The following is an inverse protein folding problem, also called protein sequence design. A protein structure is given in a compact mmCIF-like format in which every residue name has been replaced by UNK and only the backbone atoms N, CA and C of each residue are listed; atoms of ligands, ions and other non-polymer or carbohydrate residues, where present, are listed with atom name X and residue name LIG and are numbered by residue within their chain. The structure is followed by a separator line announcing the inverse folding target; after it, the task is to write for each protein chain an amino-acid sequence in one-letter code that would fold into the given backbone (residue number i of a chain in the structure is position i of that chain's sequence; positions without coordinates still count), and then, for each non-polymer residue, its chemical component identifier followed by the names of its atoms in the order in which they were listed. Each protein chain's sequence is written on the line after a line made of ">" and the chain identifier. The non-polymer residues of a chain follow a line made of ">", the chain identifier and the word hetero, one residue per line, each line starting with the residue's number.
data_IF_110202150479
#
_entry.id   IF_110202150479
#
_cell.length_a   1.000
_cell.length_b   1.000
_cell.length_c   1.000
_cell.angle_alpha   90.00
_cell.angle_beta   90.00
_cell.angle_gamma   90.00
#
_symmetry.space_group_name_H-M   'P 1'
#
loop_
_entity.id
_entity.type
_entity.pdbx_description
1 polymer ?
#
# COMPACT_ATOMS: atom_id res chain seq x y z
N UNK A 1 2.56 6.45 28.21
CA UNK A 1 3.71 7.86 27.85
C UNK A 1 4.31 7.65 26.15
N UNK A 2 4.38 8.71 25.50
CA UNK A 2 4.78 8.18 24.19
C UNK A 2 6.06 7.41 24.83
N UNK A 3 6.31 6.40 23.32
CA UNK A 3 7.85 5.80 23.65
C UNK A 3 8.90 6.68 22.77
N UNK A 4 9.58 7.07 22.93
CA UNK A 4 10.52 8.13 21.98
C UNK A 4 12.11 7.61 21.45
N UNK A 5 12.54 7.28 20.28
CA UNK A 5 13.66 6.85 19.95
C UNK A 5 14.89 7.66 20.56
N UNK A 6 15.86 6.97 21.26
CA UNK A 6 17.12 7.61 22.74
C UNK A 6 17.79 8.00 20.99
N UNK A 7 18.25 7.80 20.06
CA UNK A 7 18.99 8.50 19.01
C UNK A 7 18.49 8.32 17.52
N UNK A 8 18.28 9.26 16.99
CA UNK A 8 17.84 9.40 15.78
C UNK A 8 19.34 9.59 15.05
N UNK A 9 20.24 9.12 13.48
CA UNK A 9 20.80 9.79 13.16
C UNK A 9 20.66 10.97 12.28
N UNK A 10 21.82 11.84 12.04
CA UNK A 10 21.26 12.64 10.38
C UNK A 10 20.84 11.68 9.05
N UNK A 11 19.95 12.70 8.11
CA UNK A 11 19.54 12.19 6.97
C UNK A 11 21.23 11.71 6.35
N UNK A 12 21.15 10.92 5.39
CA UNK A 12 22.24 10.11 4.90
C UNK A 12 22.12 10.13 3.14
N UNK A 13 22.69 11.27 2.51
CA UNK A 13 22.24 11.02 1.05
C UNK A 13 23.20 9.72 0.57
N UNK A 14 22.34 8.29 0.22
CA UNK A 14 22.73 7.55 -0.06
C UNK A 14 23.09 6.68 -1.75
N UNK A 15 21.94 7.36 -2.14
CA UNK A 15 22.20 7.50 -3.71
C UNK A 15 21.96 8.93 -4.43
N UNK A 16 22.09 8.83 -5.39
CA UNK A 16 21.76 10.51 -5.82
C UNK A 16 21.31 9.49 -8.33
N UNK A 17 20.77 9.31 -8.46
CA UNK A 17 20.34 9.06 -9.70
C UNK A 17 19.09 9.44 -10.72
N UNK A 18 19.41 9.26 -11.92
CA UNK A 18 18.11 9.94 -12.67
C UNK A 18 16.58 9.14 -12.91
N UNK A 19 16.82 7.80 -12.45
CA UNK A 19 15.52 6.98 -11.63
C UNK A 19 15.17 7.51 -10.25
N UNK A 20 15.86 7.59 -9.29
CA UNK A 20 15.50 7.85 -7.79
C UNK A 20 16.72 8.29 -7.42
N UNK A 21 16.26 8.69 -6.10
CA UNK A 21 17.65 9.62 -5.17
C UNK A 21 16.77 8.43 -3.52
N UNK A 22 17.68 8.20 -2.61
CA UNK A 22 17.88 7.34 -1.46
C UNK A 22 18.35 8.46 -0.63
N UNK A 23 17.58 8.80 0.52
CA UNK A 23 18.40 9.27 2.11
C UNK A 23 17.84 8.02 2.62
N UNK A 24 19.33 7.54 3.71
CA UNK A 24 18.80 6.76 4.68
C UNK A 24 18.82 7.38 5.92
N UNK A 25 18.23 7.03 6.99
CA UNK A 25 18.29 7.62 8.35
C UNK A 25 18.14 5.70 9.44
N UNK A 26 18.17 6.37 10.55
CA UNK A 26 18.52 5.17 11.31
C UNK A 26 17.80 5.57 12.81
N UNK A 27 16.79 5.02 13.63
CA UNK A 27 16.39 5.11 14.90
C UNK A 27 16.44 3.92 15.30
N UNK A 28 17.09 4.29 16.83
CA UNK A 28 17.27 3.55 17.80
C UNK A 28 17.08 3.73 19.07
N UNK A 29 16.03 3.10 19.24
CA UNK A 29 15.65 2.58 20.63
C UNK A 29 15.95 1.96 21.76
N UNK A 30 15.98 1.75 22.83
CA UNK A 30 16.55 1.27 24.22
C UNK A 30 17.36 -0.04 23.52
N UNK A 31 16.63 -1.39 23.05
CA UNK A 31 16.86 -2.44 22.48
C UNK A 31 16.89 -2.55 21.03
N UNK A 32 16.49 -1.77 20.33
CA UNK A 32 15.89 -1.44 18.82
C UNK A 32 16.87 -0.59 17.94
N UNK A 33 16.80 -1.35 17.18
CA UNK A 33 17.22 -0.56 15.48
C UNK A 33 16.37 -0.60 14.54
N UNK A 34 16.00 0.83 14.46
CA UNK A 34 15.17 0.70 12.93
C UNK A 34 15.83 1.98 11.50
N UNK A 35 16.23 0.84 11.06
CA UNK A 35 16.51 1.95 9.61
C UNK A 35 15.78 1.68 8.55
N UNK A 36 15.60 2.74 7.75
CA UNK A 36 14.89 3.43 6.75
C UNK A 36 15.66 3.92 5.85
N UNK A 37 15.54 3.38 4.65
CA UNK A 37 15.71 3.64 2.95
C UNK A 37 14.37 5.07 2.60
N UNK A 38 14.63 6.46 2.82
CA UNK A 38 13.57 6.87 2.16
C UNK A 38 13.78 7.27 0.47
N UNK A 39 12.97 6.45 -0.16
CA UNK A 39 13.34 6.60 -1.92
C UNK A 39 12.03 7.46 -2.39
N UNK A 40 13.01 8.23 -3.57
CA UNK A 40 11.99 9.44 -4.03
C UNK A 40 12.05 8.97 -5.39
N UNK A 41 11.36 9.25 -5.99
CA UNK A 41 11.21 9.05 -7.83
C UNK A 41 10.99 10.28 -8.30
N UNK A 42 11.59 10.60 -9.70
CA UNK A 42 11.62 12.04 -10.33
C UNK A 42 10.24 12.56 -11.08
N UNK A 43 9.76 11.00 -11.24
CA UNK A 43 8.17 10.82 -12.55
C UNK A 43 7.18 10.02 -11.17
N UNK A 44 7.32 9.89 -10.16
CA UNK A 44 6.50 9.33 -9.22
C UNK A 44 6.08 9.84 -8.25
N UNK A 45 4.90 10.65 -8.00
CA UNK A 45 4.88 11.06 -6.75
C UNK A 45 3.96 10.70 -5.29
N UNK A 46 5.27 9.37 -5.46
CA UNK A 46 5.11 8.33 -4.29
C UNK A 46 6.66 8.25 -3.60
N UNK A 47 6.49 8.59 -2.31
CA UNK A 47 7.56 8.34 -1.40
C UNK A 47 7.42 6.97 -1.04
N UNK A 48 8.36 6.14 -0.70
CA UNK A 48 8.27 5.17 -0.48
C UNK A 48 9.25 5.31 0.65
N UNK A 49 9.24 4.60 1.74
CA UNK A 49 9.84 3.71 2.94
C UNK A 49 10.28 2.57 3.26
N UNK A 50 11.42 2.30 2.59
CA UNK A 50 11.83 0.87 2.82
C UNK A 50 12.35 0.89 4.40
N UNK A 51 12.07 -0.25 5.07
CA UNK A 51 12.15 -0.32 6.79
C UNK A 51 12.25 -1.51 6.94
N UNK A 52 13.87 -1.32 7.26
CA UNK A 52 14.33 -2.97 8.08
C UNK A 52 14.40 -2.36 9.90
N UNK A 53 14.02 -3.57 10.48
CA UNK A 53 13.88 -3.29 12.19
C UNK A 53 14.86 -4.58 12.68
N UNK A 54 15.75 -4.66 13.89
CA UNK A 54 15.69 -5.65 14.33
C UNK A 54 15.36 -4.96 15.85
N UNK A 55 14.48 -5.66 16.11
CA UNK A 55 12.96 -5.21 17.11
C UNK A 55 13.58 -6.20 18.07
N UNK A 56 13.38 -5.28 19.22
CA UNK A 56 14.01 -6.59 20.92
C UNK A 56 13.41 -5.67 22.00
N UNK A 57 12.42 -4.22 21.49
CA UNK A 57 11.87 -3.93 22.78
C UNK A 57 10.23 -4.51 22.51
N UNK A 58 9.62 -4.83 24.21
CA UNK A 58 8.81 -5.25 24.44
C UNK A 58 7.36 -4.21 24.61
N UNK A 59 6.33 -4.88 25.23
CA UNK A 59 5.00 -3.84 24.93
C UNK A 59 5.23 -2.62 24.57
N UNK A 60 5.55 -2.30 23.25
CA UNK A 60 5.96 -1.15 22.09
C UNK A 60 4.79 -1.01 21.45
N UNK A 61 4.08 -0.16 20.70
CA UNK A 61 3.49 -0.42 19.76
C UNK A 61 4.47 0.60 18.87
N UNK A 62 5.06 0.34 17.81
CA UNK A 62 5.51 1.28 16.86
C UNK A 62 4.75 1.66 15.27
N UNK A 63 4.53 2.66 15.62
CA UNK A 63 3.64 3.48 14.65
C UNK A 63 4.02 4.71 13.56
N UNK A 64 3.55 5.13 12.55
CA UNK A 64 4.34 6.13 12.12
C UNK A 64 2.96 6.89 11.68
N UNK A 65 2.67 8.25 11.76
CA UNK A 65 1.87 9.25 11.34
C UNK A 65 2.26 10.34 10.37
N UNK A 66 1.57 10.77 9.37
CA UNK A 66 1.44 11.30 8.51
C UNK A 66 0.40 12.42 8.55
N UNK A 67 0.17 13.72 9.11
CA UNK A 67 -0.20 14.62 9.25
C UNK A 67 -0.88 15.26 8.18
N UNK A 68 -2.13 14.99 7.74
CA UNK A 68 -2.97 15.66 6.59
C UNK A 68 -3.45 16.90 6.85
N UNK A 69 -3.04 17.93 5.81
CA UNK A 69 -4.58 19.08 5.95
C UNK A 69 -5.32 19.19 4.80
N UNK A 70 -6.24 18.07 4.85
CA UNK A 70 -7.32 17.45 4.24
C UNK A 70 -8.34 17.71 5.14
N UNK A 71 -9.62 18.17 4.69
CA UNK A 71 -10.77 18.38 5.16
C UNK A 71 -11.76 17.48 4.66
N UNK A 72 -11.91 16.00 5.41
CA UNK A 72 -12.80 15.29 4.85
C UNK A 72 -13.17 14.31 5.94
N UNK A 73 -14.87 14.11 6.21
CA UNK A 73 -15.39 13.69 7.33
C UNK A 73 -15.32 11.88 7.13
N UNK A 74 -14.85 11.89 5.96
CA UNK A 74 -14.43 9.83 5.72
C UNK A 74 -13.21 10.02 4.72
N UNK A 75 -12.86 8.78 4.86
CA UNK A 75 -11.58 8.02 4.50
C UNK A 75 -12.28 6.57 3.86
N UNK A 76 -11.21 6.27 2.97
CA UNK A 76 -11.23 5.05 1.90
C UNK A 76 -10.02 4.25 2.63
N UNK A 77 -11.00 3.12 2.65
CA UNK A 77 -9.91 1.79 3.18
C UNK A 77 -9.71 0.64 2.15
N UNK A 78 -8.74 0.22 1.61
CA UNK A 78 -9.17 -0.93 0.78
C UNK A 78 -9.45 -1.95 1.74
N UNK A 79 -10.36 -2.77 1.30
CA UNK A 79 -10.84 -4.41 1.61
C UNK A 79 -10.67 -5.28 0.20
N UNK A 80 -10.82 -6.52 0.61
CA UNK A 80 -10.98 -7.57 -0.29
C UNK A 80 -12.01 -7.51 -1.29
N UNK A 81 -11.20 -7.06 -2.88
CA UNK A 81 -11.81 -6.86 -3.60
C UNK A 81 -12.92 -5.90 -3.63
N UNK A 82 -12.15 -4.54 -3.13
CA UNK A 82 -13.00 -3.33 -2.82
C UNK A 82 -12.46 -2.27 -2.31
N UNK A 83 -13.07 -1.64 -1.37
CA UNK A 83 -13.32 -0.44 -0.93
C UNK A 83 -14.38 -0.27 0.28
N UNK A 84 -13.98 0.25 1.49
CA UNK A 84 -15.12 0.51 2.32
C UNK A 84 -14.54 1.93 3.10
N UNK A 85 -15.64 2.94 3.39
CA UNK A 85 -15.62 4.00 3.97
C UNK A 85 -15.36 4.33 5.27
N UNK A 86 -14.94 4.82 6.15
CA UNK A 86 -15.38 4.89 7.95
C UNK A 86 -15.17 6.44 7.87
N UNK A 87 -15.80 6.81 8.98
CA UNK A 87 -15.67 8.49 9.46
C UNK A 87 -14.00 8.41 10.45
N UNK A 88 -14.21 9.81 10.18
CA UNK A 88 -12.39 10.37 10.48
C UNK A 88 -12.62 11.34 11.89
N UNK A 89 -14.13 11.14 12.28
CA UNK A 89 -14.30 11.85 13.23
C UNK A 89 -14.62 11.05 14.27
N UNK A 90 -14.79 11.50 15.73
CA UNK A 90 -14.86 10.53 17.02
C UNK A 90 -15.98 10.99 17.72
N UNK A 91 -17.68 11.12 17.21
CA UNK A 91 -18.58 12.10 17.34
C UNK A 91 -19.52 10.83 18.24
N UNK A 92 -19.54 9.55 18.28
CA UNK A 92 -20.01 8.53 19.02
C UNK A 92 -18.94 7.10 19.95
N UNK A 93 -19.67 7.07 20.93
CA UNK A 93 -18.72 5.90 21.63
C UNK A 93 -18.27 4.80 20.77
N UNK A 94 -18.85 4.41 19.44
CA UNK A 94 -18.49 3.30 18.61
C UNK A 94 -17.05 3.56 17.67
N UNK A 95 -17.37 5.15 17.34
CA UNK A 95 -15.95 5.65 16.82
C UNK A 95 -14.75 5.70 17.94
N UNK A 96 -14.86 6.16 18.80
CA UNK A 96 -13.50 6.03 19.52
C UNK A 96 -13.44 4.90 20.08
N UNK A 97 -14.38 3.81 19.99
CA UNK A 97 -13.53 2.68 20.61
C UNK A 97 -13.00 1.83 19.27
N UNK A 98 -13.00 2.09 18.16
CA UNK A 98 -12.13 2.43 16.98
C UNK A 98 -10.97 3.02 17.05
N UNK A 99 -9.90 2.43 17.84
CA UNK A 99 -8.33 2.96 17.46
C UNK A 99 -7.47 2.48 16.53
N UNK A 100 -8.37 1.36 15.90
CA UNK A 100 -7.20 1.10 14.67
C UNK A 100 -7.98 0.03 13.67
N UNK A 101 -8.06 0.23 12.65
CA UNK A 101 -9.08 -0.38 11.59
C UNK A 101 -7.88 -1.12 10.30
N UNK A 102 -8.60 -2.55 10.42
CA UNK A 102 -7.99 -3.40 9.10
C UNK A 102 -8.04 -1.96 7.81
N UNK A 103 -7.10 -1.90 6.95
CA UNK A 103 -7.20 -1.61 5.19
C UNK A 103 -6.02 -3.11 4.79
N UNK A 104 -5.60 -3.42 3.26
CA UNK A 104 -4.75 -4.14 3.25
C UNK A 104 -3.75 -3.15 2.47
N UNK A 105 -3.76 -2.96 1.08
CA UNK A 105 -2.75 -2.27 0.67
C UNK A 105 -3.04 -1.25 0.06
N UNK A 106 -3.96 -0.30 0.36
CA UNK A 106 -4.02 0.96 0.86
C UNK A 106 -5.29 1.97 1.62
N UNK A 107 -4.63 2.88 2.07
CA UNK A 107 -5.93 3.69 2.85
C UNK A 107 -5.65 5.42 2.41
N UNK A 108 -7.09 5.71 2.46
CA UNK A 108 -6.79 7.46 1.66
C UNK A 108 -7.29 8.37 1.95
N UNK A 109 -7.27 9.46 2.27
CA UNK A 109 -7.80 10.71 2.64
C UNK A 109 -7.87 11.40 1.88
N UNK A 110 -8.93 11.92 1.21
CA UNK A 110 -9.20 13.10 0.06
C UNK A 110 -10.05 14.45 0.25
N UNK A 111 -9.85 15.09 -0.54
CA UNK A 111 -11.27 16.42 -0.40
C UNK A 111 -11.24 16.70 -2.14
N UNK A 112 -11.90 17.72 -2.19
CA UNK A 112 -12.10 18.00 -3.48
C UNK A 112 -10.63 18.56 -4.33
N UNK A 113 -10.14 18.24 -5.00
CA UNK A 113 -8.79 18.71 -5.42
C UNK A 113 -7.90 17.89 -4.68
N UNK A 114 -7.54 17.56 -3.96
CA UNK A 114 -6.41 17.34 -2.95
C UNK A 114 -6.35 15.70 -2.42
N UNK A 115 -5.61 14.98 -2.22
CA UNK A 115 -5.89 13.45 -1.64
C UNK A 115 -4.02 13.06 -0.85
N UNK A 116 -4.05 12.16 -0.33
CA UNK A 116 -2.65 11.68 0.20
C UNK A 116 -3.55 10.16 0.30
N UNK A 117 -2.77 9.19 -0.33
CA UNK A 117 -3.06 7.68 0.07
C UNK A 117 -1.45 7.30 0.95
N UNK A 118 -2.05 6.38 2.17
CA UNK A 118 -0.89 5.59 2.40
C UNK A 118 -1.13 4.17 2.02
N UNK A 119 0.08 3.60 1.40
CA UNK A 119 0.08 2.64 0.98
C UNK A 119 1.36 1.71 1.58
N UNK A 120 0.98 0.74 1.96
CA UNK A 120 1.88 -0.47 2.29
C UNK A 120 1.54 -1.64 1.57
N UNK A 121 3.19 -3.08 1.95
CA UNK A 121 2.85 -4.36 1.49
C UNK A 121 2.49 -5.14 2.60
N UNK A 122 2.54 -5.00 3.66
CA UNK A 122 2.44 -6.37 4.73
C UNK A 122 1.81 -5.56 6.03
N UNK A 123 1.11 -4.32 6.19
CA UNK A 123 0.81 -3.86 7.39
C UNK A 123 -0.81 -3.34 7.20
N UNK A 124 -1.73 -4.07 8.36
CA UNK A 124 -3.41 -3.86 8.29
C UNK A 124 -3.52 -2.92 9.32
N UNK A 125 -3.09 -2.28 10.17
CA UNK A 125 -3.66 -1.89 11.32
C UNK A 125 -3.48 0.04 10.77
N UNK A 126 -4.67 0.64 10.41
CA UNK A 126 -4.52 2.04 10.44
C UNK A 126 -5.48 3.06 11.24
N UNK A 127 -5.05 3.97 10.99
CA UNK A 127 -6.16 4.65 11.91
C UNK A 127 -6.10 5.99 11.65
N UNK A 128 -7.26 6.65 10.75
CA UNK A 128 -6.96 8.32 9.88
C UNK A 128 -8.45 9.22 10.80
N UNK A 129 -8.01 9.75 11.36
CA UNK A 129 -8.52 10.92 12.67
C UNK A 129 -7.97 12.20 12.43
N UNK A 130 -9.12 13.18 12.53
CA UNK A 130 -8.42 14.84 12.61
C UNK A 130 -7.34 15.47 11.74
N UNK A 131 -7.81 14.13 10.41
CA UNK A 131 -6.40 14.75 9.30
C UNK A 131 -5.07 13.97 9.47
N UNK A 132 -5.08 13.06 10.58
CA UNK A 132 -3.72 12.18 10.85
C UNK A 132 -3.92 10.89 10.12
N UNK A 133 -3.23 10.38 9.33
CA UNK A 133 -3.27 9.22 8.61
C UNK A 133 -2.10 8.46 9.51
N UNK A 134 -2.00 7.18 10.47
CA UNK A 134 -1.42 6.42 11.09
C UNK A 134 -1.43 5.07 10.58
N UNK A 135 -0.36 4.53 10.80
CA UNK A 135 -0.42 2.94 10.17
C UNK A 135 0.77 1.98 11.31
N UNK A 136 0.33 1.36 12.02
CA UNK A 136 0.56 0.29 13.19
C UNK A 136 1.85 -0.70 11.99
N UNK A 137 3.17 -0.31 12.52
CA UNK A 137 4.64 -1.52 11.73
C UNK A 137 4.70 -2.17 12.73
N UNK A 138 4.98 -2.20 13.92
CA UNK A 138 5.34 -3.65 14.87
C UNK A 138 4.48 -3.41 16.33
N UNK A 139 4.07 -4.67 16.48
CA UNK A 139 3.43 -4.47 18.00
C UNK A 139 3.97 -5.67 18.82
N UNK A 140 4.66 -5.21 19.47
CA UNK A 140 5.20 -6.12 20.04
C UNK A 140 4.26 -6.15 21.75
N UNK A 141 3.21 -7.27 21.63
CA UNK A 141 3.02 -7.72 22.83
C UNK A 141 3.40 -8.61 23.96
N UNK A 142 2.67 -9.28 24.41
CA UNK A 142 3.59 -9.69 25.63
C UNK A 142 2.32 -11.21 25.76
N UNK A 143 1.41 -11.41 25.25
CA UNK A 143 -0.25 -12.32 25.67
C UNK A 143 -0.69 -12.10 24.30
N UNK A 144 -0.85 -13.39 23.45
CA UNK A 144 -0.33 -14.56 24.42
C UNK A 144 0.93 -15.13 23.96
N UNK A 145 1.30 -14.55 23.06
CA UNK A 145 2.88 -15.25 22.68
C UNK A 145 4.28 -13.42 23.45
N UNK A 146 4.85 -14.14 23.89
CA UNK A 146 5.54 -13.06 25.25
C UNK A 146 6.77 -12.99 24.23
N UNK A 147 6.91 -12.89 23.09
CA UNK A 147 7.99 -12.85 21.79
C UNK A 147 7.16 -12.18 20.86
N UNK A 148 6.03 -11.97 20.95
CA UNK A 148 5.21 -11.41 19.38
C UNK A 148 6.01 -10.21 19.03
N UNK A 149 6.04 -10.78 17.77
CA UNK A 149 6.75 -9.58 16.75
C UNK A 149 8.34 -8.91 17.02
N UNK A 150 8.71 -9.97 18.36
CA UNK A 150 10.57 -9.82 18.44
C UNK A 150 11.41 -10.25 17.41
N UNK A 151 12.11 -9.76 17.12
CA UNK A 151 13.20 -10.12 15.98
C UNK A 151 12.98 -9.26 14.61
N UNK A 152 13.90 -9.46 13.69
CA UNK A 152 13.87 -8.76 12.00
C UNK A 152 12.88 -8.99 11.65
N UNK A 153 12.62 -7.78 11.27
CA UNK A 153 11.22 -7.14 10.06
C UNK A 153 11.88 -6.27 8.87
N UNK A 154 11.14 -6.63 7.57
CA UNK A 154 11.58 -5.71 6.64
C UNK A 154 10.07 -6.21 6.00
N UNK A 155 9.44 -4.46 5.34
CA UNK A 155 8.65 -4.14 5.06
C UNK A 155 8.74 -2.61 4.37
N UNK A 156 7.90 -2.75 3.59
CA UNK A 156 7.88 -0.56 2.92
C UNK A 156 6.18 -0.52 2.72
N UNK A 157 6.21 0.90 3.62
CA UNK A 157 4.93 1.68 2.99
C UNK A 157 5.00 3.43 2.68
N UNK A 158 4.42 4.00 1.77
CA UNK A 158 4.41 4.77 1.21
C UNK A 158 3.48 6.03 1.11
N UNK A 159 3.73 7.01 1.17
CA UNK A 159 3.21 7.83 0.71
C UNK A 159 2.92 8.55 -1.10
N UNK A 160 1.42 8.89 -1.00
CA UNK A 160 1.32 9.05 -2.55
C UNK A 160 0.24 10.20 -2.35
N UNK A 161 0.58 11.28 -2.60
CA UNK A 161 0.11 12.88 -2.68
C UNK A 161 -0.56 12.83 -4.19
N UNK A 162 -1.79 13.51 -4.46
CA UNK A 162 -2.32 13.35 -5.29
C UNK A 162 -3.30 14.55 -5.26
N UNK A 163 -3.71 14.96 -7.07
CA UNK A 163 -4.69 15.48 -7.29
C UNK A 163 -6.31 14.78 -7.58
N UNK A 164 -7.28 15.45 -6.84
CA UNK A 164 -8.70 14.70 -7.21
C UNK A 164 -8.79 13.42 -5.95
N UNK A 165 -9.78 12.87 -5.99
CA UNK A 165 -10.27 11.48 -5.07
C UNK A 165 -9.53 10.60 -5.68
N UNK A 166 -8.98 9.74 -4.47
CA UNK A 166 -8.76 8.01 -4.85
C UNK A 166 -9.04 7.93 -6.29
N UNK A 167 -10.48 7.85 -6.31
CA UNK A 167 -11.03 6.89 -7.93
C UNK A 167 -10.45 7.43 -8.84
N UNK A 168 -9.63 9.21 -9.28
CA UNK A 168 -9.19 9.85 -9.95
C UNK A 168 -7.93 9.73 -10.07
N UNK A 169 -7.17 9.26 -9.00
CA UNK A 169 -6.13 9.34 -8.90
C UNK A 169 -4.83 8.15 -8.64
N UNK A 170 -5.73 6.98 -9.50
CA UNK A 170 -5.04 5.50 -9.74
C UNK A 170 -4.68 5.46 -8.66
N UNK A 171 -4.72 5.42 -7.37
CA UNK A 171 -4.73 5.07 -5.84
C UNK A 171 -4.51 3.24 -6.03
N UNK A 172 -5.44 2.98 -6.39
CA UNK A 172 -5.42 1.56 -6.48
C UNK A 172 -3.93 0.77 -7.41
N UNK A 173 -3.86 0.91 -8.11
CA UNK A 173 -2.64 0.89 -9.08
C UNK A 173 -1.17 1.24 -8.66
N UNK A 174 -1.13 2.12 -7.92
CA UNK A 174 -0.02 2.76 -7.07
C UNK A 174 0.16 1.32 -5.70
N UNK A 175 -0.75 1.21 -5.06
CA UNK A 175 -0.83 0.32 -4.36
C UNK A 175 -0.49 -1.02 -4.98
N UNK A 176 -0.59 -1.62 -5.42
CA UNK A 176 -0.52 -3.08 -6.83
C UNK A 176 1.02 -3.53 -7.60
N UNK A 177 1.44 -1.60 -7.71
CA UNK A 177 2.90 -1.07 -7.99
C UNK A 177 3.70 -1.66 -6.86
N UNK A 178 3.57 -1.50 -6.13
CA UNK A 178 4.28 -1.21 -4.61
C UNK A 178 4.31 -2.74 -4.28
N UNK A 179 2.79 -3.40 -4.11
CA UNK A 179 2.92 -4.92 -4.38
C UNK A 179 3.22 -5.87 -4.65
N UNK A 180 3.33 -5.90 -6.16
CA UNK A 180 3.87 -6.57 -7.16
C UNK A 180 4.76 -5.56 -8.26
N UNK A 181 5.92 -5.71 -7.83
CA UNK A 181 7.45 -4.91 -8.48
C UNK A 181 7.05 -5.59 -9.36
N UNK A 182 7.85 -4.70 -10.92
CA UNK A 182 8.36 -5.14 -11.60
C UNK A 182 9.18 -6.33 -12.00
N UNK A 183 9.34 -7.07 -12.55
CA UNK A 183 10.64 -8.30 -12.55
C UNK A 183 11.01 -7.63 -14.16
N UNK A 184 12.55 -6.98 -14.04
CA UNK A 184 13.38 -7.47 -15.24
C UNK A 184 13.92 -8.57 -15.14
N UNK A 185 14.60 -8.89 -16.57
CA UNK A 185 15.08 -9.92 -16.88
C UNK A 185 16.09 -9.43 -18.29
N UNK A 186 17.34 -10.13 -18.51
CA UNK A 186 18.24 -10.16 -19.37
C UNK A 186 17.42 -10.59 -20.88
N UNK A 187 17.44 -10.04 -21.80
CA UNK A 187 16.59 -10.83 -23.03
C UNK A 187 17.56 -10.57 -24.19
N UNK A 188 17.90 -11.71 -24.89
CA UNK A 188 18.49 -11.78 -26.36
C UNK A 188 18.58 -10.06 -27.22
N UNK A 189 19.38 -9.66 -27.75
CA UNK A 189 19.25 -8.50 -28.22
C UNK A 189 18.51 -8.20 -29.20
N UNK A 190 17.93 -9.52 -30.14
CA UNK A 190 17.03 -9.74 -31.47
C UNK A 190 15.85 -10.10 -30.66
N UNK A 191 15.35 -9.93 -29.38
CA UNK A 191 13.89 -9.87 -29.24
C UNK A 191 12.83 -9.08 -30.12
N UNK A 192 11.64 -9.28 -30.17
CA UNK A 192 10.56 -8.38 -30.66
C UNK A 192 10.52 -7.26 -29.60
N UNK A 193 10.38 -6.11 -29.67
CA UNK A 193 10.70 -5.07 -29.27
C UNK A 193 8.90 -4.68 -29.27
N UNK A 194 8.27 -4.05 -28.18
CA UNK A 194 6.85 -3.44 -27.76
C UNK A 194 6.21 -3.92 -26.72
N UNK A 195 4.85 -3.57 -26.75
CA UNK A 195 4.30 -3.82 -25.53
C UNK A 195 3.22 -4.90 -26.19
N UNK A 196 3.22 -5.70 -25.12
CA UNK A 196 1.55 -6.51 -24.89
C UNK A 196 1.30 -7.15 -24.00
N UNK A 197 -0.27 -7.48 -23.99
CA UNK A 197 -0.81 -8.47 -23.23
C UNK A 197 -1.67 -9.16 -23.02
N UNK A 198 -1.48 -10.56 -22.55
CA UNK A 198 -2.92 -11.82 -22.61
C UNK A 198 -3.78 -10.47 -22.06
N UNK A 199 -4.16 -10.22 -21.38
CA UNK A 199 -5.75 -9.60 -21.02
C UNK A 199 -5.47 -7.79 -20.79
N UNK A 200 -6.27 -7.86 -21.11
CA UNK A 200 -6.65 -5.97 -20.74
C UNK A 200 -7.99 -5.54 -20.30
N UNK A 201 -8.78 -4.82 -20.33
CA UNK A 201 -9.90 -4.22 -19.81
C UNK A 201 -10.18 -3.12 -20.48
N UNK A 202 -11.26 -2.23 -20.97
CA UNK A 202 -11.44 -0.91 -21.28
C UNK A 202 -11.68 0.43 -20.31
N UNK A 203 -12.21 -0.47 -19.03
CA UNK A 203 -12.60 0.34 -18.15
C UNK A 203 -11.68 0.57 -16.93
N UNK A 204 -11.39 1.70 -16.30
CA UNK A 204 -10.04 2.12 -15.69
C UNK A 204 -10.63 2.04 -14.00
N UNK A 205 -12.17 1.49 -13.77
CA UNK A 205 -12.80 1.05 -12.70
C UNK A 205 -12.69 -0.44 -12.50
N UNK A 206 -12.22 -0.89 -13.47
CA UNK A 206 -11.64 -2.95 -13.61
C UNK A 206 -10.65 -3.19 -13.52
N UNK A 207 -10.44 -3.83 -12.49
CA UNK A 207 -9.02 -4.14 -12.44
C UNK A 207 -8.82 -6.12 -12.62
N UNK A 208 -7.93 -6.20 -13.31
CA UNK A 208 -7.84 -7.47 -13.34
C UNK A 208 -6.80 -8.02 -12.18
N UNK A 209 -6.80 -8.69 -11.31
CA UNK A 209 -6.26 -8.90 -10.13
C UNK A 209 -5.47 -10.23 -10.92
N UNK A 210 -6.10 -11.52 -10.89
CA UNK A 210 -5.39 -12.38 -11.45
C UNK A 210 -5.81 -13.23 -12.84
N UNK A 211 -5.00 -14.13 -13.44
CA UNK A 211 -4.87 -15.20 -14.76
C UNK A 211 -3.69 -16.41 -14.09
N UNK A 212 -4.85 -17.51 -13.94
CA UNK A 212 -4.20 -18.59 -13.49
C UNK A 212 -5.17 -19.72 -14.16
N UNK A 213 -3.71 -21.05 -14.23
CA UNK A 213 -4.14 -22.46 -14.89
C UNK A 213 -5.73 -22.66 -14.00
N UNK A 214 -6.58 -23.35 -14.75
CA UNK A 214 -8.13 -24.26 -14.01
C UNK A 214 -7.41 -25.28 -13.15
N UNK A 215 -7.79 -25.50 -12.01
CA UNK A 215 -7.09 -26.62 -11.09
C UNK A 215 -7.24 -28.08 -11.84
N UNK A 216 -8.92 -28.01 -12.60
CA UNK A 216 -8.55 -29.40 -13.19
C UNK A 216 -7.69 -29.62 -14.71
N UNK A 217 -7.04 -28.40 -14.91
CA UNK A 217 -6.45 -28.33 -15.96
C UNK A 217 -7.03 -27.98 -17.29
N UNK A 218 -8.26 -27.83 -17.42
CA UNK A 218 -8.80 -27.40 -18.63
C UNK A 218 -9.26 -25.67 -18.45
N UNK A 219 -8.30 -24.91 -19.41
CA UNK A 219 -8.66 -24.25 -19.24
C UNK A 219 -7.87 -22.88 -17.86
N UNK A 220 -8.33 -21.44 -18.56
CA UNK A 220 -8.21 -20.51 -17.17
C UNK A 220 -8.95 -19.72 -16.54
N UNK A 221 -8.78 -19.33 -15.45
CA UNK A 221 -9.18 -18.51 -14.52
C UNK A 221 -8.95 -17.08 -14.71
N UNK A 222 -10.18 -16.22 -15.28
CA UNK A 222 -9.60 -15.30 -14.77
C UNK A 222 -10.29 -14.37 -13.71
N UNK A 223 -9.80 -13.38 -12.63
CA UNK A 223 -10.11 -12.83 -11.68
C UNK A 223 -10.52 -11.00 -12.07
N UNK A 224 -11.84 -10.70 -12.12
CA UNK A 224 -12.10 -9.43 -12.36
C UNK A 224 -12.88 -8.78 -11.36
N UNK A 225 -12.13 -7.55 -10.91
CA UNK A 225 -13.10 -6.98 -10.11
C UNK A 225 -13.80 -5.40 -10.17
N UNK A 226 -14.65 -4.79 -10.04
CA UNK A 226 -14.70 -3.19 -10.15
C UNK A 226 -14.11 -2.33 -8.61
N UNK A 227 -13.52 -1.46 -8.58
CA UNK A 227 -12.73 -1.02 -7.42
C UNK A 227 -13.21 0.24 -7.11
N UNK A 228 -13.95 1.23 -8.07
CA UNK A 228 -14.59 2.54 -7.13
C UNK A 228 -15.87 2.84 -6.93
N UNK A 229 -16.45 1.27 -6.54
CA UNK A 229 -18.19 1.46 -6.20
C UNK A 229 -18.93 1.93 -7.22
N UNK A 230 -18.44 1.66 -8.42
CA UNK A 230 -19.43 2.10 -9.89
C UNK A 230 -20.37 1.11 -10.00
N UNK A 231 -21.74 1.13 -11.34
CA UNK A 231 -21.65 0.34 -12.01
C UNK A 231 -21.15 0.89 -13.43
N UNK A 232 -20.70 -0.39 -13.47
CA UNK A 232 -20.23 -0.32 -15.51
C UNK A 232 -20.15 -1.12 -16.17
N UNK A 233 -20.36 -1.48 -17.24
CA UNK A 233 -20.02 -2.89 -18.46
C UNK A 233 -18.61 -2.31 -18.73
N UNK A 234 -17.99 -3.36 -18.90
CA UNK A 234 -16.44 -3.52 -19.54
C UNK A 234 -15.85 -5.03 -20.51
N UNK A 235 -15.33 -4.23 -21.05
CA UNK A 235 -14.90 -5.19 -22.52
C UNK A 235 -13.21 -5.96 -21.79
N UNK A 236 -13.08 -7.19 -22.05
CA UNK A 236 -12.08 -8.38 -21.93
C UNK A 236 -11.43 -8.26 -23.11
N UNK A 237 -10.47 -8.04 -23.27
CA UNK A 237 -9.72 -8.10 -24.71
C UNK A 237 -8.93 -9.25 -24.29
N UNK A 238 -8.25 -10.15 -24.70
CA UNK A 238 -8.11 -11.49 -24.98
C UNK A 238 -6.70 -11.50 -26.28
N UNK A 239 -5.60 -11.20 -25.53
CA UNK A 239 -4.21 -11.73 -26.77
C UNK A 239 -4.22 -13.26 -27.04
N UNK A 240 -4.74 -13.87 -27.02
CA UNK A 240 -5.23 -15.17 -27.68
C UNK A 240 -6.57 -15.73 -28.03
N UNK A 241 -6.92 -16.69 -28.76
CA UNK A 241 -8.29 -17.57 -28.95
C UNK A 241 -8.81 -17.87 -27.89
N UNK A 242 -9.92 -17.82 -28.16
CA UNK A 242 -10.77 -18.98 -26.71
C UNK A 242 -11.79 -19.64 -27.88
N UNK A 243 -12.14 -20.77 -27.32
CA UNK A 243 -13.30 -21.51 -27.86
C UNK A 243 -14.75 -21.55 -26.65
N UNK A 244 -14.98 -20.92 -25.79
CA UNK A 244 -15.50 -20.81 -24.25
C UNK A 244 -15.04 -19.77 -23.58
N UNK A 245 -15.96 -19.09 -23.08
CA UNK A 245 -16.06 -18.59 -21.92
C UNK A 245 -17.74 -18.92 -21.03
N UNK A 246 -17.35 -18.94 -19.44
CA UNK A 246 -18.12 -18.99 -18.89
C UNK A 246 -17.72 -18.17 -17.92
N UNK A 247 -19.00 -17.46 -17.22
CA UNK A 247 -18.96 -16.71 -15.42
C UNK A 247 -18.94 -17.88 -14.88
N UNK A 248 -18.44 -17.44 -13.55
CA UNK A 248 -19.12 -18.36 -12.14
C UNK A 248 -18.47 -17.49 -11.18
#
# INVERSE_FOLDING_TARGET
>A
KPYSADHVTAPVLKEWGPVRTVVSISHRFAGSLVEQDIVFYPNLPRIDFVTRADWRDHHVLLRVYFPARINATKAAYEIQFGNVERETTSNHSWDTAKFEVCAHKWADLSENGLGLSLLNDCKYGHSIKDGEMGLTLIKSGTYPNENADIGFHEFTYSIYPHKGRWQEARTVEMAYDLNSPLVSALAPAKGPGGFWSKVSVDQPCCFVEMMKKAEDGNGYILRIYENRNTRTSMTVNLGFEISHVEEC
#
